data_IF_941724783505
#
_entry.id   IF_941724783505
#
_cell.length_a   1.000
_cell.length_b   1.000
_cell.length_c   1.000
_cell.angle_alpha   90.00
_cell.angle_beta   90.00
_cell.angle_gamma   90.00
#
_symmetry.space_group_name_H-M   'P 1'
#
loop_
_entity.id
_entity.type
_entity.pdbx_description
1 polymer ?
#
# COMPACT_ATOMS: atom_id res chain seq x y z
N UNK A 1 18.72 2.18 2.63
CA UNK A 1 19.06 2.60 1.94
C UNK A 1 20.39 1.91 2.28
N UNK A 2 21.28 2.36 0.58
CA UNK A 2 22.38 1.71 0.24
C UNK A 2 23.53 2.83 1.31
N UNK A 3 24.51 2.59 2.03
CA UNK A 3 25.61 3.51 2.36
C UNK A 3 25.81 4.47 0.88
N UNK A 4 25.29 5.71 1.33
CA UNK A 4 26.16 6.85 0.33
C UNK A 4 27.74 6.43 0.06
N UNK A 5 28.38 6.20 0.63
CA UNK A 5 29.42 6.15 0.53
C UNK A 5 29.68 4.94 -0.25
N UNK A 6 29.15 4.05 -0.44
CA UNK A 6 29.35 2.52 -1.40
C UNK A 6 28.86 3.46 -2.73
N UNK A 7 27.23 4.14 -2.50
CA UNK A 7 27.17 5.00 -3.64
C UNK A 7 28.19 6.00 -4.61
N UNK A 8 28.81 6.77 -3.49
CA UNK A 8 29.74 8.29 -3.84
C UNK A 8 31.07 6.65 -4.70
N UNK A 9 31.59 5.58 -4.42
CA UNK A 9 32.37 5.28 -5.10
C UNK A 9 32.42 4.23 -5.99
N UNK A 10 30.90 3.75 -6.20
CA UNK A 10 30.49 3.43 -7.69
C UNK A 10 29.31 3.94 -9.01
N UNK A 11 29.35 5.39 -8.68
CA UNK A 11 28.74 6.17 -9.40
C UNK A 11 28.86 7.80 -8.31
N UNK A 12 30.16 8.01 -8.80
CA UNK A 12 30.33 9.41 -7.66
C UNK A 12 29.78 10.77 -8.92
N UNK A 13 29.30 11.23 -7.95
CA UNK A 13 28.20 12.43 -8.76
C UNK A 13 29.41 13.88 -8.01
N UNK A 14 29.79 14.42 -9.20
CA UNK A 14 30.93 15.53 -9.05
C UNK A 14 29.74 16.42 -8.69
N UNK A 15 30.55 17.85 -7.97
CA UNK A 15 30.01 19.06 -7.78
C UNK A 15 29.88 19.58 -9.47
N UNK A 16 29.37 20.99 -9.59
CA UNK A 16 28.66 21.57 -10.83
C UNK A 16 30.22 22.13 -11.03
N UNK A 17 30.39 22.77 -10.29
CA UNK A 17 31.68 24.06 -10.34
C UNK A 17 32.79 23.11 -10.71
N UNK A 18 33.07 21.98 -10.23
CA UNK A 18 34.48 20.96 -10.15
C UNK A 18 34.20 20.43 -11.56
N UNK A 19 33.17 19.95 -12.09
CA UNK A 19 32.38 19.31 -13.50
C UNK A 19 33.21 20.66 -14.53
N UNK A 20 32.54 21.83 -14.08
CA UNK A 20 32.65 22.78 -15.25
C UNK A 20 34.12 22.96 -15.04
N UNK A 21 35.23 23.08 -14.41
CA UNK A 21 36.58 23.86 -14.46
C UNK A 21 36.59 22.14 -15.17
N UNK A 22 37.02 21.23 -14.73
CA UNK A 22 37.41 19.99 -15.45
C UNK A 22 37.19 20.23 -16.83
N UNK A 23 35.38 19.79 -17.81
CA UNK A 23 35.51 19.96 -18.89
C UNK A 23 36.10 21.53 -19.51
N UNK A 24 36.27 22.34 -19.13
CA UNK A 24 36.86 23.70 -19.48
C UNK A 24 38.21 23.49 -19.85
N UNK A 25 39.01 23.25 -19.31
CA UNK A 25 40.39 22.42 -19.17
C UNK A 25 40.37 21.54 -20.14
N UNK A 26 39.60 20.00 -20.27
CA UNK A 26 39.64 19.10 -20.82
C UNK A 26 39.54 19.76 -22.92
N UNK A 27 38.70 21.15 -22.50
CA UNK A 27 38.20 21.25 -23.74
C UNK A 27 39.58 22.21 -24.28
N UNK A 28 40.05 22.93 -23.56
CA UNK A 28 41.86 23.99 -23.93
C UNK A 28 42.70 22.88 -23.89
N UNK A 29 42.79 21.87 -23.88
CA UNK A 29 43.95 20.94 -24.06
C UNK A 29 43.69 20.12 -24.81
N UNK A 30 42.42 19.86 -25.31
CA UNK A 30 42.40 19.47 -26.74
C UNK A 30 42.38 20.48 -28.26
N UNK A 31 42.67 21.46 -27.32
CA UNK A 31 43.07 23.04 -28.65
C UNK A 31 41.48 23.56 -28.89
N UNK A 32 40.38 23.34 -28.22
CA UNK A 32 39.48 23.94 -28.89
C UNK A 32 39.46 25.12 -28.76
N UNK A 33 39.30 26.71 -29.78
CA UNK A 33 39.85 27.55 -30.31
C UNK A 33 38.63 28.42 -29.32
N UNK A 34 37.70 28.36 -29.05
CA UNK A 34 36.63 29.13 -27.94
C UNK A 34 37.56 29.15 -26.72
N UNK A 35 37.69 30.52 -25.97
CA UNK A 35 38.51 30.07 -24.64
C UNK A 35 37.52 31.17 -23.64
N UNK A 36 36.03 31.85 -24.28
CA UNK A 36 35.72 32.76 -23.64
C UNK A 36 34.59 31.76 -22.85
N UNK A 37 34.47 31.01 -21.57
CA UNK A 37 33.53 30.80 -20.99
C UNK A 37 33.25 31.46 -20.01
N UNK A 38 33.21 32.57 -20.79
CA UNK A 38 32.58 33.98 -18.99
C UNK A 38 30.67 33.77 -18.68
N UNK A 39 30.67 33.74 -17.41
CA UNK A 39 29.03 33.67 -16.90
C UNK A 39 28.07 35.19 -18.54
N UNK A 40 27.40 34.21 -18.44
CA UNK A 40 26.32 35.05 -19.72
C UNK A 40 26.90 34.60 -20.82
N UNK A 41 28.09 34.24 -21.21
CA UNK A 41 28.34 33.91 -22.79
C UNK A 41 27.50 32.55 -23.07
N UNK A 42 27.00 32.47 -24.59
CA UNK A 42 26.33 31.67 -25.35
C UNK A 42 27.02 30.08 -24.74
N UNK A 43 28.21 30.01 -24.98
CA UNK A 43 29.48 28.89 -24.68
C UNK A 43 29.06 28.64 -23.44
N UNK A 44 29.14 29.08 -22.80
CA UNK A 44 28.93 28.97 -20.95
C UNK A 44 27.34 28.68 -20.55
N UNK A 45 26.60 28.85 -21.38
CA UNK A 45 25.36 28.48 -20.94
C UNK A 45 24.86 27.55 -21.80
N UNK A 46 25.34 27.00 -22.81
CA UNK A 46 25.11 25.32 -23.59
C UNK A 46 26.24 24.71 -22.67
N UNK A 47 27.27 24.93 -22.06
CA UNK A 47 27.85 23.85 -21.51
C UNK A 47 27.64 23.48 -19.98
N UNK A 48 26.79 24.71 -19.57
CA UNK A 48 26.11 24.64 -17.87
C UNK A 48 24.86 23.75 -18.23
N UNK A 49 24.30 23.74 -19.40
CA UNK A 49 23.26 22.78 -19.39
C UNK A 49 23.87 21.57 -19.74
N UNK A 50 24.43 20.71 -20.22
CA UNK A 50 25.20 19.77 -20.76
C UNK A 50 25.18 19.22 -19.39
N UNK A 51 26.09 20.22 -18.74
CA UNK A 51 26.69 19.54 -17.57
C UNK A 51 25.79 19.20 -16.41
N UNK A 52 24.58 19.89 -16.37
CA UNK A 52 22.85 19.68 -15.33
C UNK A 52 22.75 18.36 -15.74
N UNK A 53 22.54 18.08 -16.81
CA UNK A 53 22.15 16.91 -17.73
C UNK A 53 22.53 15.74 -17.52
N UNK A 54 24.26 15.75 -17.58
CA UNK A 54 25.07 14.82 -16.77
C UNK A 54 24.85 14.15 -15.46
N UNK A 55 24.80 15.50 -14.64
CA UNK A 55 24.88 15.45 -13.08
C UNK A 55 23.22 14.17 -12.82
N UNK A 56 21.80 15.28 -13.48
CA UNK A 56 21.01 14.63 -13.47
C UNK A 56 20.82 12.72 -13.79
N UNK A 57 21.79 12.79 -15.20
CA UNK A 57 21.86 11.14 -15.45
C UNK A 57 22.12 10.19 -14.65
N UNK A 58 23.51 10.94 -13.94
CA UNK A 58 24.12 10.39 -12.44
C UNK A 58 23.49 10.15 -11.53
N UNK A 59 22.77 11.15 -11.00
CA UNK A 59 21.45 10.99 -10.18
C UNK A 59 20.72 10.14 -10.39
N UNK A 60 20.07 9.98 -11.34
CA UNK A 60 19.45 9.03 -11.82
C UNK A 60 19.33 7.63 -11.84
N UNK A 61 21.10 7.62 -12.51
CA UNK A 61 21.60 6.27 -12.33
C UNK A 61 22.23 5.44 -10.83
N UNK A 62 21.99 6.37 -9.76
CA UNK A 62 22.15 5.99 -8.32
C UNK A 62 20.78 5.63 -8.29
N UNK A 63 19.93 6.28 -8.22
CA UNK A 63 18.39 5.94 -8.09
C UNK A 63 18.01 4.70 -8.40
N UNK A 64 18.18 4.32 -9.47
CA UNK A 64 18.12 2.75 -10.74
C UNK A 64 18.97 2.37 -9.61
N UNK A 65 20.10 2.19 -9.24
CA UNK A 65 21.06 1.25 -8.52
C UNK A 65 20.36 1.03 -7.38
N UNK A 66 20.40 1.87 -6.42
CA UNK A 66 19.66 1.77 -5.09
C UNK A 66 18.09 1.09 -4.97
N UNK A 67 17.74 1.43 -6.48
CA UNK A 67 16.18 0.63 -6.42
C UNK A 67 16.22 -1.12 -6.87
N UNK A 68 17.65 -1.52 -7.37
CA UNK A 68 17.98 -2.93 -7.73
C UNK A 68 17.70 -3.77 -7.08
N UNK A 69 17.97 -3.48 -5.40
CA UNK A 69 17.66 -4.56 -4.28
C UNK A 69 16.71 -4.33 -3.26
N UNK A 70 15.98 -5.24 -3.11
CA UNK A 70 15.07 -5.73 -2.70
C UNK A 70 14.91 -5.10 -1.62
N UNK A 71 16.66 -5.04 -0.91
CA UNK A 71 16.10 -5.05 0.46
C UNK A 71 16.48 -3.23 0.65
N UNK A 72 16.33 -2.43 -0.66
CA UNK A 72 16.39 -0.99 -0.58
C UNK A 72 14.50 -0.35 -1.70
N UNK A 73 14.15 -1.24 -2.53
CA UNK A 73 13.41 -1.20 -2.85
C UNK A 73 12.14 -0.63 -2.97
N UNK A 74 10.96 0.18 -3.00
CA UNK A 74 9.98 1.09 -2.33
C UNK A 74 9.63 1.22 -3.99
N UNK A 75 7.88 1.07 -3.34
CA UNK A 75 7.21 1.38 -4.44
C UNK A 75 6.84 0.38 -5.50
N UNK A 76 6.70 1.11 -6.56
CA UNK A 76 6.53 0.24 -7.46
C UNK A 76 7.95 -0.28 -8.31
N UNK A 77 8.92 0.38 -7.68
CA UNK A 77 10.14 -1.18 -8.26
C UNK A 77 10.73 -1.86 -6.92
N UNK A 78 9.84 -1.99 -5.93
CA UNK A 78 9.25 -3.19 -4.84
C UNK A 78 8.59 -4.01 -5.81
N UNK A 79 7.72 -3.54 -6.50
CA UNK A 79 6.79 -4.54 -6.93
C UNK A 79 7.06 -5.00 -7.92
N UNK A 80 7.73 -4.19 -9.11
CA UNK A 80 8.77 -5.16 -9.42
C UNK A 80 9.97 -6.51 -9.13
N UNK A 81 10.37 -6.17 -8.25
CA UNK A 81 11.54 -6.79 -7.54
C UNK A 81 10.32 -8.07 -6.87
N UNK A 82 9.72 -7.92 -6.33
CA UNK A 82 8.35 -9.21 -6.15
C UNK A 82 8.14 -10.05 -6.78
N UNK A 83 7.91 -9.29 -8.50
CA UNK A 83 7.44 -10.15 -9.63
C UNK A 83 8.52 -11.30 -9.46
N UNK A 84 10.21 -10.91 -9.39
CA UNK A 84 11.34 -11.42 -9.74
C UNK A 84 10.39 -13.13 -9.13
N UNK A 85 10.17 -12.92 -7.93
CA UNK A 85 10.01 -14.13 -6.63
C UNK A 85 8.43 -14.58 -6.75
N UNK A 86 7.93 -14.46 -8.24
CA UNK A 86 6.40 -14.72 -7.96
C UNK A 86 5.58 -14.24 -6.92
N UNK A 87 6.07 -12.81 -6.47
CA UNK A 87 4.95 -12.09 -5.16
C UNK A 87 4.33 -11.31 -5.77
N UNK A 88 3.22 -11.04 -5.13
CA UNK A 88 2.19 -9.65 -5.41
C UNK A 88 2.40 -9.14 -4.39
N UNK A 89 2.05 -7.95 -4.28
CA UNK A 89 1.84 -7.13 -3.04
C UNK A 89 0.47 -7.73 -2.64
N UNK A 90 -0.30 -7.99 -1.08
CA UNK A 90 -1.05 -7.79 -0.55
C UNK A 90 -2.33 -6.78 -0.94
N UNK A 91 -3.50 -7.42 -1.87
CA UNK A 91 -4.54 -6.11 -1.81
C UNK A 91 -5.10 -5.79 -0.19
N UNK A 92 -5.42 -4.48 -0.21
CA UNK A 92 -6.56 -4.19 0.97
C UNK A 92 -8.11 -5.01 1.02
N UNK A 93 -8.42 -5.83 1.86
CA UNK A 93 -9.73 -6.18 1.59
C UNK A 93 -10.66 -5.37 2.80
N UNK A 94 -11.91 -5.46 2.32
CA UNK A 94 -12.94 -5.45 3.46
C UNK A 94 -13.48 -6.11 4.28
N UNK A 95 -14.08 -5.73 5.43
CA UNK A 95 -14.17 -6.49 5.99
C UNK A 95 -15.61 -7.08 6.31
N UNK A 96 -15.97 -8.14 6.37
CA UNK A 96 -17.12 -9.15 6.27
C UNK A 96 -17.36 -9.71 7.49
N UNK A 97 -18.90 -9.64 7.68
CA UNK A 97 -19.30 -10.04 9.37
C UNK A 97 -20.78 -9.93 9.43
N UNK A 98 -21.15 -10.44 10.66
CA UNK A 98 -22.61 -10.60 10.71
C UNK A 98 -23.05 -9.81 11.50
N UNK A 99 -24.11 -8.84 11.44
CA UNK A 99 -24.81 -7.94 11.93
C UNK A 99 -26.06 -8.74 12.83
N UNK A 100 -26.43 -8.66 14.46
CA UNK A 100 -27.66 -9.15 14.76
C UNK A 100 -28.81 -8.17 15.24
N UNK A 101 -30.13 -8.13 14.18
CA UNK A 101 -31.10 -7.33 14.67
C UNK A 101 -31.89 -7.64 15.17
N UNK A 102 -32.32 -6.93 16.24
CA UNK A 102 -33.24 -7.73 17.57
C UNK A 102 -34.38 -6.74 17.96
N UNK A 103 -35.15 -7.90 18.45
CA UNK A 103 -36.58 -6.52 18.99
C UNK A 103 -37.05 -7.21 20.19
N UNK A 104 -37.84 -6.58 21.19
CA UNK A 104 -37.83 -6.69 22.56
C UNK A 104 -39.42 -7.70 22.51
N UNK A 105 -40.17 -7.06 21.48
CA UNK A 105 -41.63 -7.55 21.63
C UNK A 105 -41.65 -8.33 20.51
N UNK A 106 -42.28 -9.42 21.15
CA UNK A 106 -41.88 -10.96 19.60
C UNK A 106 -43.37 -10.62 19.04
N UNK A 107 -44.48 -9.94 18.87
CA UNK A 107 -45.69 -9.67 18.54
C UNK A 107 -45.63 -8.59 17.54
N UNK A 108 -44.58 -8.12 17.25
CA UNK A 108 -44.21 -7.21 15.77
C UNK A 108 -44.20 -7.82 14.71
N UNK A 109 -44.65 -7.17 13.89
CA UNK A 109 -45.10 -7.27 12.50
C UNK A 109 -43.77 -7.54 11.46
N UNK A 110 -43.77 -8.42 10.35
CA UNK A 110 -42.01 -8.86 9.83
C UNK A 110 -41.59 -7.54 9.60
N UNK A 111 -39.89 -7.79 9.80
CA UNK A 111 -39.27 -6.41 9.11
C UNK A 111 -38.08 -7.17 8.34
N UNK A 112 -38.36 -5.81 6.69
CA UNK A 112 -37.54 -6.41 6.06
C UNK A 112 -36.50 -5.65 5.74
N UNK A 113 -34.82 -6.45 5.67
CA UNK A 113 -33.98 -6.02 5.38
C UNK A 113 -33.70 -5.97 4.56
N UNK A 114 -34.00 -4.78 3.53
CA UNK A 114 -33.77 -5.26 1.94
C UNK A 114 -31.50 -5.32 1.95
N UNK A 115 -31.08 -6.27 0.32
CA UNK A 115 -29.87 -5.85 0.41
C UNK A 115 -29.42 -4.11 -0.08
N UNK A 116 -28.12 -4.16 0.38
CA UNK A 116 -27.40 -2.98 0.44
C UNK A 116 -28.11 -2.06 1.29
N UNK A 117 -28.86 -2.92 2.32
CA UNK A 117 -29.31 -1.75 3.32
C UNK A 117 -27.78 -1.27 4.63
N UNK A 118 -27.55 -0.15 4.63
CA UNK A 118 -26.91 0.26 5.36
C UNK A 118 -26.64 0.44 6.62
N UNK A 119 -25.68 -0.63 7.48
CA UNK A 119 -25.67 -0.35 8.77
C UNK A 119 -24.79 0.49 9.23
N UNK A 120 -24.63 1.32 10.41
CA UNK A 120 -23.54 2.54 10.87
C UNK A 120 -22.85 1.85 11.95
N UNK A 121 -21.64 2.33 12.53
CA UNK A 121 -20.82 2.15 13.59
C UNK A 121 -21.49 3.45 14.48
N UNK A 122 -20.87 3.61 15.96
CA UNK A 122 -20.92 4.69 16.33
C UNK A 122 -19.70 5.74 15.92
N UNK A 123 -19.37 6.76 16.56
CA UNK A 123 -18.13 7.64 15.58
C UNK A 123 -16.93 6.75 16.57
N UNK A 124 -16.13 6.80 15.54
CA UNK A 124 -14.48 6.39 15.90
C UNK A 124 -14.11 7.89 16.12
N UNK A 125 -12.96 7.54 16.93
CA UNK A 125 -12.01 8.78 17.10
C UNK A 125 -11.45 9.76 16.82
N UNK A 126 -11.71 10.01 14.99
CA UNK A 126 -12.14 10.89 14.11
C UNK A 126 -13.24 11.51 13.83
N UNK A 127 -14.17 11.01 14.74
CA UNK A 127 -15.36 11.56 14.81
C UNK A 127 -16.23 10.71 13.59
N UNK A 128 -15.63 9.70 12.48
CA UNK A 128 -16.34 8.84 11.51
C UNK A 128 -17.29 8.22 12.01
N UNK A 129 -18.46 7.84 11.10
CA UNK A 129 -19.48 6.87 11.21
C UNK A 129 -19.01 5.59 10.26
N UNK A 130 -18.52 4.30 10.41
CA UNK A 130 -18.38 3.70 9.55
C UNK A 130 -19.51 2.79 8.91
N UNK A 131 -19.63 2.44 7.54
CA UNK A 131 -20.87 1.83 7.14
C UNK A 131 -20.55 0.76 7.05
N UNK A 132 -21.39 -0.39 6.50
CA UNK A 132 -21.54 -1.47 6.39
C UNK A 132 -22.64 -2.16 5.39
N UNK A 133 -22.83 -3.01 4.61
CA UNK A 133 -24.09 -3.08 3.70
C UNK A 133 -23.81 -4.27 3.77
N UNK A 134 -25.55 -4.65 3.76
CA UNK A 134 -26.05 -5.86 3.80
C UNK A 134 -26.09 -6.33 2.35
N UNK A 135 -25.21 -7.93 2.57
CA UNK A 135 -24.83 -8.54 1.76
C UNK A 135 -26.02 -8.99 0.68
N UNK A 136 -27.24 -9.64 1.59
CA UNK A 136 -28.47 -10.09 0.95
C UNK A 136 -29.64 -9.29 1.66
N UNK A 137 -30.71 -10.09 1.13
CA UNK A 137 -32.23 -9.74 1.75
C UNK A 137 -32.33 -10.36 2.70
N UNK A 138 -32.82 -9.88 4.29
CA UNK A 138 -32.75 -10.61 5.35
C UNK A 138 -34.42 -10.40 6.24
N UNK A 139 -35.18 -11.28 6.62
CA UNK A 139 -36.29 -10.67 7.54
C UNK A 139 -36.14 -11.39 8.34
N UNK A 140 -36.79 -10.24 9.44
CA UNK A 140 -37.13 -10.74 10.78
C UNK A 140 -38.50 -10.82 10.72
N UNK A 141 -38.86 -12.52 10.84
CA UNK A 141 -40.31 -13.04 10.47
C UNK A 141 -40.93 -12.83 12.55
N UNK A 142 -42.29 -12.16 11.85
CA UNK A 142 -43.14 -12.17 12.83
C UNK A 142 -42.91 -13.68 14.23
N UNK A 143 -42.91 -12.90 15.38
CA UNK A 143 -42.48 -13.89 16.20
C UNK A 143 -41.51 -14.26 16.58
N UNK A 144 -40.36 -13.82 15.80
CA UNK A 144 -38.82 -14.57 16.08
C UNK A 144 -38.53 -13.03 16.96
N UNK A 145 -36.97 -13.45 17.81
CA UNK A 145 -36.63 -12.20 18.71
C UNK A 145 -35.34 -11.65 17.88
N UNK A 146 -35.05 -12.46 16.85
CA UNK A 146 -33.78 -11.86 16.30
C UNK A 146 -33.41 -12.32 14.59
N UNK A 147 -32.76 -11.99 14.23
CA UNK A 147 -31.96 -12.19 13.05
C UNK A 147 -31.02 -11.93 12.50
N UNK A 148 -30.22 -12.51 12.20
CA UNK A 148 -28.57 -12.44 11.72
C UNK A 148 -28.23 -11.92 10.24
N UNK A 149 -27.63 -10.62 10.02
CA UNK A 149 -27.55 -9.70 8.78
C UNK A 149 -25.83 -10.39 8.20
N UNK A 150 -26.04 -10.71 7.44
CA UNK A 150 -24.69 -10.59 6.98
C UNK A 150 -24.18 -8.96 5.97
N UNK A 151 -23.34 -9.17 6.93
CA UNK A 151 -22.87 -7.35 5.80
C UNK A 151 -21.51 -7.13 5.44
N UNK A 152 -20.64 -6.29 4.67
CA UNK A 152 -20.10 -5.87 3.98
C UNK A 152 -19.60 -4.54 4.28
N UNK A 153 -17.88 -4.22 4.46
CA UNK A 153 -17.74 -2.74 5.16
C UNK A 153 -17.86 -2.06 3.55
N UNK A 154 -18.29 -0.73 3.62
CA UNK A 154 -17.99 -0.23 2.69
C UNK A 154 -17.14 -0.07 1.60
N UNK A 155 -15.69 0.51 2.34
CA UNK A 155 -14.73 0.69 1.63
C UNK A 155 -13.76 -0.77 2.41
N UNK A 156 -12.70 -0.64 1.69
CA UNK A 156 -11.62 -1.52 2.33
C UNK A 156 -10.38 -1.21 3.67
N UNK A 157 -10.15 -1.47 4.28
CA UNK A 157 -9.02 -1.61 5.32
C UNK A 157 -9.16 -1.82 6.54
N UNK A 158 -8.24 -2.34 7.21
CA UNK A 158 -8.44 -2.82 9.00
C UNK A 158 -9.41 -2.24 9.73
N UNK A 159 -9.78 -0.56 9.58
CA UNK A 159 -10.29 0.22 10.23
C UNK A 159 -11.63 -0.25 10.37
N UNK A 160 -12.35 -0.89 9.51
CA UNK A 160 -13.77 -1.35 9.24
C UNK A 160 -13.40 -2.33 10.50
N UNK A 161 -12.40 -3.26 11.26
CA UNK A 161 -12.87 -4.19 12.41
C UNK A 161 -13.17 -3.55 13.83
N UNK A 162 -14.35 -3.18 13.41
CA UNK A 162 -14.68 -2.89 14.58
C UNK A 162 -14.80 -3.82 15.55
N UNK A 163 -14.70 -3.15 17.20
CA UNK A 163 -15.25 -4.28 18.19
C UNK A 163 -16.84 -4.35 18.22
N UNK A 164 -16.98 -5.46 19.24
CA UNK A 164 -18.16 -6.03 19.88
C UNK A 164 -19.22 -4.92 19.95
N UNK A 165 -20.20 -4.58 19.76
CA UNK A 165 -21.54 -3.48 20.47
C UNK A 165 -20.95 -2.11 19.36
N UNK A 166 -20.32 -2.08 18.35
CA UNK A 166 -19.98 -0.78 17.66
C UNK A 166 -20.98 -0.60 16.54
N UNK A 167 -21.41 -1.61 16.15
CA UNK A 167 -22.33 -1.21 15.29
C UNK A 167 -24.26 -1.47 15.66
N UNK A 168 -24.35 0.14 15.79
CA UNK A 168 -25.83 0.06 16.63
C UNK A 168 -26.54 1.06 16.02
N UNK A 169 -26.58 1.48 14.70
CA UNK A 169 -27.36 2.34 13.94
C UNK A 169 -27.83 2.09 12.24
N UNK A 170 -28.40 2.61 11.77
CA UNK A 170 -28.80 2.34 10.33
C UNK A 170 -28.64 3.56 9.95
N UNK A 171 -29.01 3.52 8.33
CA UNK A 171 -29.01 4.91 8.04
C UNK A 171 -30.59 5.62 7.41
N UNK A 172 -30.75 4.33 7.14
CA UNK A 172 -32.79 4.54 7.11
C UNK A 172 -33.45 3.41 8.22
N UNK A 173 -34.32 3.94 8.67
CA UNK A 173 -35.09 3.78 9.57
C UNK A 173 -35.79 2.34 9.71
N UNK A 174 -35.95 1.19 10.28
CA UNK A 174 -35.95 -0.27 10.00
C UNK A 174 -37.18 -0.76 11.30
N UNK A 175 -37.93 0.38 11.94
CA UNK A 175 -38.78 0.10 12.88
C UNK A 175 -38.08 -0.24 14.57
N UNK A 176 -39.28 -0.45 15.24
CA UNK A 176 -38.38 -0.27 16.50
C UNK A 176 -38.07 -1.76 16.97
N UNK A 177 -36.34 -1.63 16.17
CA UNK A 177 -35.90 -3.23 16.55
C UNK A 177 -34.17 -2.45 16.77
N UNK A 178 -33.46 -3.13 17.78
CA UNK A 178 -32.06 -2.64 18.41
C UNK A 178 -30.95 -4.08 17.56
N UNK A 179 -30.26 -2.82 17.26
CA UNK A 179 -29.33 -3.05 16.14
C UNK A 179 -27.62 -3.63 17.07
N UNK A 180 -26.87 -4.83 17.06
CA UNK A 180 -25.89 -5.01 17.46
C UNK A 180 -25.09 -6.31 16.45
N UNK A 181 -23.57 -5.97 16.73
CA UNK A 181 -22.37 -6.44 16.33
C UNK A 181 -21.76 -7.58 17.46
N UNK A 182 -22.26 -8.89 17.90
CA UNK A 182 -21.64 -10.00 18.89
C UNK A 182 -20.32 -9.48 19.07
N UNK A 183 -19.81 -10.99 19.81
CA UNK A 183 -18.46 -11.01 20.21
C UNK A 183 -18.28 -12.00 18.89
N UNK A 184 -17.16 -11.99 18.07
CA UNK A 184 -17.08 -12.39 16.75
C UNK A 184 -17.82 -12.28 15.83
N UNK A 185 -18.50 -11.22 15.42
CA UNK A 185 -19.03 -11.10 14.33
C UNK A 185 -18.29 -10.95 13.04
N UNK A 186 -17.07 -10.73 13.10
CA UNK A 186 -16.37 -10.65 11.87
C UNK A 186 -16.48 -12.32 11.30
N UNK A 187 -16.32 -12.36 10.19
CA UNK A 187 -16.33 -13.82 9.58
C UNK A 187 -14.68 -13.60 8.32
N UNK A 188 -14.94 -12.38 8.49
CA UNK A 188 -13.23 -11.62 7.08
C UNK A 188 -13.14 -10.92 8.02
N UNK A 189 -12.26 -10.92 8.62
CA UNK A 189 -11.13 -9.67 8.90
C UNK A 189 -10.82 -8.36 7.44
N UNK A 190 -10.89 -7.12 7.23
CA UNK A 190 -10.74 -6.18 7.03
C UNK A 190 -9.26 -5.99 6.76
N UNK A 191 -8.72 -6.01 5.50
CA UNK A 191 -6.94 -5.29 5.91
C UNK A 191 -6.71 -3.96 4.58
N UNK A 192 -5.61 -3.40 5.28
CA UNK A 192 -4.96 -2.39 4.29
C UNK A 192 -3.82 -3.18 3.39
N UNK A 193 -3.59 -2.42 2.43
CA UNK A 193 -2.67 -2.86 1.19
C UNK A 193 -1.46 -2.93 2.29
N UNK A 194 -1.02 -3.89 1.66
CA UNK A 194 0.65 -4.25 2.42
C UNK A 194 1.83 -3.19 2.24
N UNK A 195 1.77 -2.61 2.96
CA UNK A 195 3.14 -2.28 2.83
C UNK A 195 4.56 -2.17 2.57
N UNK A 196 5.56 -0.96 2.11
CA UNK A 196 7.04 -1.88 1.69
C UNK A 196 7.56 -2.63 2.39
N UNK A 197 7.60 -2.43 3.97
CA UNK A 197 8.35 -3.25 4.98
C UNK A 197 8.03 -4.43 5.15
N UNK A 198 6.96 -4.66 4.94
CA UNK A 198 5.76 -6.16 5.32
C UNK A 198 6.01 -7.06 3.99
N UNK A 199 5.86 -6.16 2.79
CA UNK A 199 6.48 -6.76 1.70
C UNK A 199 7.63 -7.16 1.31
N UNK A 200 8.61 -6.44 1.41
CA UNK A 200 10.21 -6.64 1.19
C UNK A 200 10.51 -7.79 2.29
N UNK A 201 10.20 -7.76 3.51
CA UNK A 201 10.65 -8.92 4.32
C UNK A 201 9.63 -10.46 3.90
N UNK A 202 8.22 -10.04 3.29
CA UNK A 202 7.91 -11.77 3.10
C UNK A 202 8.67 -11.77 1.20
N UNK A 203 9.18 -10.93 1.00
CA UNK A 203 9.93 -11.24 -0.74
C UNK A 203 11.36 -11.89 -0.30
N UNK A 204 11.90 -11.17 0.98
CA UNK A 204 12.98 -11.84 1.45
C UNK A 204 13.30 -12.85 1.73
N UNK A 205 11.96 -13.55 3.10
CA UNK A 205 11.76 -14.81 3.17
C UNK A 205 11.71 -15.86 2.17
N UNK A 206 11.01 -15.60 1.24
CA UNK A 206 11.08 -16.74 0.23
C UNK A 206 12.14 -17.12 -0.72
N UNK A 207 12.81 -15.77 -0.56
CA UNK A 207 14.16 -16.27 -1.50
C UNK A 207 15.01 -17.43 -0.16
N UNK A 208 15.02 -17.94 1.14
CA UNK A 208 15.46 -18.25 1.74
C UNK A 208 14.64 -19.75 1.29
N UNK A 209 13.33 -19.67 1.08
CA UNK A 209 12.72 -20.52 1.30
C UNK A 209 12.86 -21.22 -0.02
N UNK A 210 13.04 -20.52 -1.18
CA UNK A 210 13.74 -21.15 -2.24
C UNK A 210 14.81 -21.83 -1.88
N UNK A 211 15.73 -21.53 -1.39
CA UNK A 211 17.20 -22.23 -1.07
C UNK A 211 17.18 -23.22 -0.60
N UNK A 212 16.03 -23.93 0.45
CA UNK A 212 16.20 -24.95 0.98
C UNK A 212 15.27 -26.34 0.44
N UNK A 213 14.32 -25.97 -0.33
CA UNK A 213 13.44 -26.89 -1.19
C UNK A 213 14.20 -27.55 -2.13
N UNK A 214 15.11 -27.19 -2.94
CA UNK A 214 16.05 -28.51 -3.52
C UNK A 214 16.79 -29.12 -3.10
N UNK A 215 17.20 -28.64 -1.28
CA UNK A 215 18.45 -29.68 -0.88
C UNK A 215 17.37 -31.09 -0.06
N UNK A 216 15.79 -30.41 0.34
CA UNK A 216 15.05 -31.76 0.92
C UNK A 216 14.89 -32.66 -0.15
N UNK A 217 14.25 -32.29 -1.81
CA UNK A 217 13.83 -33.36 -2.87
C UNK A 217 15.15 -34.04 -2.93
N UNK A 218 16.38 -33.37 -2.89
CA UNK A 218 17.40 -34.27 -3.43
C UNK A 218 18.06 -34.98 -2.40
N UNK A 219 18.00 -35.40 -1.24
CA UNK A 219 18.05 -35.74 -0.27
C UNK A 219 16.76 -37.31 0.14
N UNK A 220 15.49 -36.95 -0.83
CA UNK A 220 14.72 -38.11 -0.64
C UNK A 220 14.86 -39.20 -1.57
N UNK A 221 15.69 -38.56 -2.46
CA UNK A 221 14.89 -39.67 -3.89
C UNK A 221 16.20 -39.96 -3.97
N UNK A 222 17.08 -40.55 -3.02
CA UNK A 222 19.04 -41.33 -2.75
C UNK A 222 17.86 -43.02 -2.41
#
# INVERSE_FOLDING_TARGET
MIDEKILDQVIPVPDLTELKDQRIQELSDAGFAITNFHSGGVFHTLLMIVLRIQIELLELCRTVLNQMFVSHASGAWLDLKMSDYSKTRKLAQKTQGVVTVSRTASDGEAVKIPKGHIFKSIKDINGDELRFVALQETTLQKGASSVDVPVEAEAEGARYNVPAGQITRTLTYLGDVSITNGSGWITREGSDTEDDESARERTLRSWSELALVPLRDTYINV
#
